data_IF_631703288654
#
_entry.id   IF_631703288654
#
_cell.length_a   1.000
_cell.length_b   1.000
_cell.length_c   1.000
_cell.angle_alpha   90.00
_cell.angle_beta   90.00
_cell.angle_gamma   90.00
#
_symmetry.space_group_name_H-M   'P 1'
#
loop_
_entity.id
_entity.type
_entity.pdbx_description
1 polymer ?
#
# COMPACT_ATOMS: atom_id res chain seq x y z
N UNK A 1 12.77 -16.62 -0.26
CA UNK A 1 11.31 -16.17 0.11
C UNK A 1 11.64 -15.15 -1.11
N UNK A 2 10.05 -14.41 -1.79
CA UNK A 2 10.15 -13.40 -2.36
C UNK A 2 10.03 -12.26 -1.26
N UNK A 3 10.18 -11.03 -1.70
CA UNK A 3 10.06 -9.97 -0.41
C UNK A 3 8.49 -9.55 -0.48
N UNK A 4 7.60 -9.62 -1.15
CA UNK A 4 6.79 -9.63 -1.21
C UNK A 4 5.99 -10.41 0.23
N UNK A 5 6.46 -11.50 -0.22
CA UNK A 5 6.18 -12.69 0.59
C UNK A 5 6.39 -12.47 2.37
N UNK A 6 7.54 -12.09 2.62
CA UNK A 6 8.27 -11.38 3.85
C UNK A 6 6.98 -10.01 4.36
N UNK A 7 7.23 -9.11 3.13
CA UNK A 7 5.97 -8.00 3.35
C UNK A 7 4.70 -8.34 3.90
N UNK A 8 4.16 -9.55 3.09
CA UNK A 8 2.68 -9.48 3.61
C UNK A 8 2.86 -10.58 5.12
N UNK A 9 3.60 -11.37 5.43
CA UNK A 9 4.02 -11.66 6.50
C UNK A 9 3.38 -11.00 7.70
N UNK A 10 4.83 -9.53 7.56
CA UNK A 10 4.62 -8.65 8.23
C UNK A 10 3.31 -7.78 8.76
N UNK A 11 2.52 -7.56 7.83
CA UNK A 11 1.05 -6.74 7.16
C UNK A 11 0.46 -7.97 8.26
N UNK A 12 0.15 -9.27 8.17
CA UNK A 12 -0.84 -9.97 8.69
C UNK A 12 -0.49 -9.90 10.23
N UNK A 13 0.81 -10.14 10.85
CA UNK A 13 1.39 -9.70 12.12
C UNK A 13 0.74 -8.61 12.73
N UNK A 14 0.71 -7.37 12.03
CA UNK A 14 0.85 -6.07 12.42
C UNK A 14 -0.93 -6.43 12.62
N UNK A 15 -1.85 -6.58 11.48
CA UNK A 15 -3.38 -6.39 12.01
C UNK A 15 -3.41 -7.34 12.61
N UNK A 16 -3.01 -8.36 13.25
CA UNK A 16 -3.47 -9.44 14.31
C UNK A 16 -3.45 -8.82 15.89
N UNK A 17 -2.18 -8.21 15.49
CA UNK A 17 -1.57 -7.10 16.31
C UNK A 17 -2.23 -6.03 16.88
N UNK A 18 -3.17 -5.31 16.07
CA UNK A 18 -4.37 -4.56 16.21
C UNK A 18 -5.95 -5.06 16.94
N UNK A 19 -6.34 -5.82 16.28
CA UNK A 19 -7.12 -7.00 16.35
C UNK A 19 -7.23 -7.40 17.61
N UNK A 20 -6.10 -8.24 18.43
CA UNK A 20 -6.04 -8.56 19.57
C UNK A 20 -6.21 -7.36 20.64
N UNK A 21 -5.44 -6.29 20.15
CA UNK A 21 -5.54 -5.14 21.24
C UNK A 21 -7.22 -4.73 21.29
N UNK A 22 -7.94 -4.52 20.37
CA UNK A 22 -8.81 -3.87 20.28
C UNK A 22 -9.74 -4.99 20.85
N UNK A 23 -9.73 -6.62 20.99
CA UNK A 23 -10.55 -7.16 21.66
C UNK A 23 -10.49 -7.16 23.08
N UNK A 24 -9.21 -7.14 23.83
CA UNK A 24 -8.70 -6.86 25.02
C UNK A 24 -9.03 -5.31 25.55
N UNK A 25 -8.63 -4.31 24.92
CA UNK A 25 -9.70 -2.76 25.09
C UNK A 25 -10.90 -3.04 25.54
N UNK A 26 -11.58 -4.26 24.70
CA UNK A 26 -13.58 -4.43 25.17
C UNK A 26 -13.45 -5.09 26.53
N UNK A 27 -13.04 -6.00 26.08
CA UNK A 27 -12.77 -6.89 27.64
C UNK A 27 -12.87 -6.06 28.84
N UNK A 28 -11.31 -5.26 28.88
CA UNK A 28 -10.65 -4.30 29.86
C UNK A 28 -12.19 -3.56 30.23
N UNK A 29 -13.39 -2.38 29.29
CA UNK A 29 -13.83 -1.90 29.81
C UNK A 29 -15.21 -2.35 30.22
N UNK A 30 -14.99 -3.79 30.01
CA UNK A 30 -16.47 -4.75 30.59
C UNK A 30 -16.07 -4.92 31.93
N UNK A 31 -14.41 -5.26 32.42
CA UNK A 31 -14.25 -5.69 33.55
C UNK A 31 -13.89 -4.20 34.70
N UNK A 32 -14.03 -3.01 34.11
CA UNK A 32 -13.96 -1.79 34.96
C UNK A 32 -15.53 -0.80 34.95
N UNK A 33 -15.99 -1.31 34.18
CA UNK A 33 -17.49 -0.95 33.80
C UNK A 33 -17.46 0.82 33.73
N UNK A 34 -16.49 0.93 32.58
CA UNK A 34 -16.01 2.17 31.44
C UNK A 34 -16.78 2.13 30.59
N UNK A 35 -16.94 3.18 30.49
CA UNK A 35 -17.57 3.69 28.98
C UNK A 35 -17.04 3.76 27.84
N UNK A 36 -17.20 3.12 26.79
CA UNK A 36 -16.64 3.00 25.68
C UNK A 36 -16.08 4.35 25.20
N UNK A 37 -14.98 5.57 25.04
CA UNK A 37 -14.85 6.95 24.50
C UNK A 37 -14.46 6.63 23.02
N UNK A 38 -13.95 5.20 22.90
CA UNK A 38 -12.70 5.46 21.45
C UNK A 38 -11.93 4.47 21.49
N UNK A 39 -11.19 4.01 20.23
CA UNK A 39 -9.95 2.73 20.62
C UNK A 39 -8.76 3.24 21.32
N UNK A 40 -7.78 2.49 21.51
CA UNK A 40 -6.88 2.67 21.69
C UNK A 40 -6.07 3.71 20.97
N UNK A 41 -4.99 4.60 20.94
CA UNK A 41 -4.51 5.12 20.07
C UNK A 41 -3.62 4.82 19.54
N UNK A 42 -2.76 3.34 20.58
CA UNK A 42 -1.73 2.56 19.79
C UNK A 42 -2.08 1.80 18.77
N UNK A 43 -3.54 1.30 18.50
CA UNK A 43 -4.11 0.65 17.31
C UNK A 43 -4.17 1.49 16.59
N UNK A 44 -4.99 2.84 16.36
CA UNK A 44 -4.92 3.53 15.36
C UNK A 44 -4.03 4.14 14.60
N UNK A 45 -2.69 4.16 15.41
CA UNK A 45 -1.57 4.63 14.65
C UNK A 45 -0.84 2.76 14.13
N UNK A 46 -1.02 1.90 14.85
CA UNK A 46 -0.66 0.48 13.79
C UNK A 46 -1.65 0.27 12.72
N UNK A 47 -2.79 0.71 12.58
CA UNK A 47 -3.77 0.24 11.59
C UNK A 47 -3.16 1.20 10.67
N UNK A 48 -2.74 2.72 10.62
CA UNK A 48 -2.80 4.31 9.82
C UNK A 48 -1.09 3.52 9.03
N UNK A 49 -0.60 3.13 9.71
CA UNK A 49 0.75 3.12 9.77
C UNK A 49 1.24 1.51 8.33
N UNK A 50 -0.13 0.25 8.81
CA UNK A 50 -0.43 -0.45 8.14
C UNK A 50 -1.05 -0.31 6.85
N UNK A 51 -1.95 0.57 6.52
CA UNK A 51 -2.54 0.95 5.30
C UNK A 51 -1.05 1.92 4.59
N UNK A 52 -0.33 2.74 5.39
CA UNK A 52 0.09 3.42 4.41
C UNK A 52 1.07 2.31 3.87
N UNK A 53 1.82 1.60 4.56
CA UNK A 53 2.73 0.55 4.03
C UNK A 53 2.53 0.03 3.09
N UNK A 54 0.75 -0.73 3.48
CA UNK A 54 0.37 -1.49 1.96
C UNK A 54 0.07 -0.65 0.79
N UNK A 55 -0.14 0.61 0.79
CA UNK A 55 -0.61 1.10 -0.08
C UNK A 55 0.66 1.69 -0.85
N UNK A 56 2.33 1.48 -0.45
CA UNK A 56 3.26 2.03 -0.66
C UNK A 56 3.73 0.75 -1.68
N UNK A 57 3.43 -0.34 -1.12
CA UNK A 57 4.26 -1.91 -1.12
C UNK A 57 3.29 -2.82 -2.40
N UNK A 58 1.94 -2.64 -1.93
CA UNK A 58 1.11 -3.08 -3.23
C UNK A 58 0.45 -2.70 -4.10
N UNK A 59 0.23 -1.18 -4.15
CA UNK A 59 -0.47 -0.49 -5.44
C UNK A 59 0.61 -0.79 -6.69
N UNK A 60 1.58 -0.38 -6.34
CA UNK A 60 2.85 -0.58 -7.49
C UNK A 60 3.25 -2.11 -8.30
N UNK A 61 2.46 -3.03 -7.30
CA UNK A 61 2.71 -4.53 -8.32
C UNK A 61 1.28 -4.44 -8.59
N UNK A 62 0.16 -3.91 -8.52
CA UNK A 62 -0.94 -4.09 -9.24
C UNK A 62 -0.91 -3.19 -10.69
N UNK A 63 0.01 -2.46 -10.83
CA UNK A 63 0.02 -1.49 -11.69
C UNK A 63 0.99 -2.32 -13.21
N UNK A 64 1.05 -3.07 -12.93
CA UNK A 64 1.79 -3.80 -14.16
C UNK A 64 0.83 -5.21 -14.51
N UNK A 65 -0.08 -4.86 -14.56
CA UNK A 65 -1.60 -5.49 -15.25
C UNK A 65 -0.92 -5.20 -16.75
N UNK A 66 0.13 -5.00 -17.40
CA UNK A 66 -0.10 -5.22 -19.20
C UNK A 66 -1.56 -5.80 -19.57
N UNK A 67 -2.33 -4.74 -19.48
CA UNK A 67 -3.21 -5.47 -20.96
C UNK A 67 -2.63 -5.74 -22.07
N UNK A 68 -2.84 -6.87 -22.19
CA UNK A 68 -1.83 -7.58 -23.52
C UNK A 68 -2.97 -7.59 -24.70
N UNK A 69 -2.88 -6.00 -25.70
CA UNK A 69 -3.60 -5.66 -26.88
C UNK A 69 -3.01 -6.55 -27.80
N UNK A 70 -3.25 -8.13 -27.92
CA UNK A 70 -2.25 -8.38 -28.82
C UNK A 70 -2.40 -8.03 -30.44
N UNK A 71 -3.29 -6.88 -30.75
CA UNK A 71 -3.21 -5.85 -31.75
C UNK A 71 -2.20 -4.45 -31.81
N UNK A 72 -1.43 -4.59 -30.93
CA UNK A 72 -0.29 -3.18 -31.06
C UNK A 72 0.95 -3.31 -31.34
N UNK A 73 1.31 -4.84 -32.17
CA UNK A 73 2.98 -5.28 -32.01
C UNK A 73 3.02 -4.38 -33.71
N UNK A 74 2.31 -4.08 -34.13
CA UNK A 74 2.95 -3.89 -35.89
C UNK A 74 3.38 -2.53 -35.82
N UNK A 75 3.55 -1.46 -35.31
CA UNK A 75 3.33 -0.36 -35.14
C UNK A 75 5.08 0.71 -34.22
N UNK A 76 5.58 -0.19 -33.63
CA UNK A 76 6.53 0.82 -32.61
C UNK A 76 8.15 0.77 -33.24
N UNK A 77 7.89 0.00 -34.76
CA UNK A 77 9.64 0.14 -35.06
C UNK A 77 10.36 1.38 -35.56
N UNK A 78 9.15 2.14 -35.71
CA UNK A 78 9.85 3.25 -36.05
C UNK A 78 10.24 4.41 -35.57
N UNK A 79 9.56 4.50 -34.26
CA UNK A 79 8.98 6.14 -33.09
C UNK A 79 10.75 5.54 -32.14
N UNK A 80 11.75 4.71 -32.28
CA UNK A 80 12.60 4.51 -30.90
C UNK A 80 14.19 5.23 -32.07
N UNK A 81 13.85 5.87 -32.84
CA UNK A 81 15.63 6.69 -33.08
C UNK A 81 15.23 8.51 -32.91
N UNK A 82 14.97 8.77 -32.19
CA UNK A 82 14.78 10.23 -32.32
C UNK A 82 13.78 10.83 -31.13
N UNK A 83 13.77 10.28 -30.07
CA UNK A 83 13.27 11.43 -28.82
C UNK A 83 13.79 10.47 -27.64
N UNK A 84 14.74 11.04 -26.87
CA UNK A 84 15.01 10.33 -25.72
C UNK A 84 14.10 10.56 -24.81
N UNK A 85 13.32 9.85 -24.10
CA UNK A 85 12.67 9.87 -23.08
C UNK A 85 12.70 10.53 -22.11
N UNK A 86 13.76 10.96 -21.76
CA UNK A 86 14.42 11.92 -20.88
C UNK A 86 13.56 13.62 -20.91
N UNK A 87 12.79 13.86 -22.01
CA UNK A 87 11.74 15.51 -22.23
C UNK A 87 10.81 14.78 -21.59
N UNK A 88 9.78 13.74 -21.07
CA UNK A 88 8.64 13.68 -20.96
C UNK A 88 8.70 13.52 -19.61
N UNK A 89 9.56 13.25 -18.33
CA UNK A 89 9.69 13.03 -16.69
C UNK A 89 9.49 14.43 -16.37
N UNK A 90 10.53 15.20 -16.68
CA UNK A 90 11.22 16.55 -16.34
C UNK A 90 9.63 17.84 -16.42
N UNK A 91 8.93 17.56 -16.57
CA UNK A 91 7.63 18.16 -16.73
C UNK A 91 6.49 17.95 -15.20
N UNK A 92 6.67 16.64 -14.91
CA UNK A 92 5.65 15.98 -13.62
C UNK A 92 6.25 15.98 -12.65
N UNK A 93 7.85 16.25 -12.25
CA UNK A 93 8.37 16.66 -11.11
C UNK A 93 8.31 17.88 -10.65
N UNK A 94 8.40 18.77 -11.40
CA UNK A 94 7.98 20.35 -11.29
C UNK A 94 6.74 20.92 -11.21
N UNK A 95 5.67 19.63 -11.25
CA UNK A 95 4.31 20.61 -10.78
C UNK A 95 4.02 19.81 -9.66
N UNK A 96 4.81 18.94 -9.05
CA UNK A 96 4.33 18.75 -7.68
C UNK A 96 5.08 19.06 -6.60
N UNK A 97 6.38 20.22 -6.79
CA UNK A 97 6.99 21.31 -6.27
C UNK A 97 6.89 22.44 -5.90
#
# INVERSE_FOLDING_TARGET
MGLGFVVGVFEVLILSHATYSTIQYRRLLKITEEEFSGPPMNVVTELLLGLVFYMIVSLPVNLDFMSFNHRGKVFPMLINKTLPYKYFVLPLVLVVS
#
